data_IF_406797139044
#
_entry.id   IF_406797139044
#
_cell.length_a   1.000
_cell.length_b   1.000
_cell.length_c   1.000
_cell.angle_alpha   90.00
_cell.angle_beta   90.00
_cell.angle_gamma   90.00
#
_symmetry.space_group_name_H-M   'P 1'
#
loop_
_entity.id
_entity.type
_entity.pdbx_description
1 polymer ?
#
# COMPACT_ATOMS: atom_id res chain seq x y z
N UNK A 1 9.29 22.79 -7.06
CA UNK A 1 10.22 21.98 -7.22
C UNK A 1 9.04 20.65 -7.37
N UNK A 2 9.36 20.04 -8.84
CA UNK A 2 8.69 18.86 -8.86
C UNK A 2 9.44 17.87 -8.72
N UNK A 3 8.44 16.67 -7.90
CA UNK A 3 8.79 15.87 -7.44
C UNK A 3 9.29 14.98 -7.84
N UNK A 4 10.92 14.46 -7.61
CA UNK A 4 11.68 13.52 -8.89
C UNK A 4 11.59 12.05 -8.23
N UNK A 5 10.17 12.01 -9.26
CA UNK A 5 9.92 10.54 -8.87
C UNK A 5 10.72 9.61 -9.68
N UNK A 6 11.63 9.57 -10.71
CA UNK A 6 12.63 8.62 -10.71
C UNK A 6 13.93 8.33 -9.54
N UNK A 7 14.03 9.53 -8.74
CA UNK A 7 15.07 9.21 -7.37
C UNK A 7 14.20 8.52 -6.41
N UNK A 8 12.91 8.62 -6.43
CA UNK A 8 11.61 7.67 -5.43
C UNK A 8 12.17 6.62 -5.53
N UNK A 9 11.89 5.89 -7.18
CA UNK A 9 12.10 4.54 -7.60
C UNK A 9 13.77 4.12 -7.38
N UNK A 10 14.25 4.89 -7.53
CA UNK A 10 16.05 4.32 -7.28
C UNK A 10 15.77 3.93 -5.66
N UNK A 11 15.28 5.02 -4.74
CA UNK A 11 15.19 4.72 -3.21
C UNK A 11 14.72 3.31 -3.05
N UNK A 12 13.72 2.97 -3.55
CA UNK A 12 12.18 2.31 -3.07
C UNK A 12 13.27 0.38 -3.62
N UNK A 13 13.97 0.95 -5.24
CA UNK A 13 14.53 -0.67 -5.57
C UNK A 13 15.90 -0.42 -4.32
N UNK A 14 16.34 0.24 -3.82
CA UNK A 14 17.47 -0.18 -2.99
C UNK A 14 16.93 -0.66 -1.73
N UNK A 15 15.48 0.21 -0.85
CA UNK A 15 14.98 0.08 0.12
C UNK A 15 14.62 -1.62 0.19
N UNK A 16 14.12 -2.12 -1.14
CA UNK A 16 13.64 -3.91 -1.30
C UNK A 16 14.75 -4.76 -1.15
N UNK A 17 15.73 -4.19 -2.14
CA UNK A 17 17.22 -4.63 -1.71
C UNK A 17 18.15 -4.96 -0.43
N UNK A 18 17.75 -4.04 0.82
CA UNK A 18 18.05 -4.11 1.47
C UNK A 18 17.59 -5.03 2.53
N UNK A 19 16.03 -5.14 2.67
CA UNK A 19 14.92 -6.26 3.29
C UNK A 19 15.03 -7.54 2.55
N UNK A 20 15.40 -7.56 1.56
CA UNK A 20 15.48 -9.16 1.37
C UNK A 20 16.97 -9.59 0.67
N UNK A 21 17.95 -9.12 0.08
CA UNK A 21 19.02 -9.33 0.09
C UNK A 21 20.19 -8.94 1.14
N UNK A 22 19.72 -8.03 2.10
CA UNK A 22 21.04 -8.15 3.09
C UNK A 22 21.07 -9.44 4.45
N UNK A 23 22.09 -10.18 4.95
CA UNK A 23 21.95 -10.82 5.58
C UNK A 23 21.21 -9.81 7.01
N UNK A 24 21.09 -9.04 7.24
CA UNK A 24 20.12 -8.20 8.16
C UNK A 24 18.60 -8.63 8.29
N UNK A 25 18.78 -9.94 8.97
CA UNK A 25 16.80 -9.81 9.07
C UNK A 25 16.66 -9.62 10.30
N UNK A 26 16.97 -8.21 10.90
CA UNK A 26 16.89 -7.77 12.40
C UNK A 26 15.63 -6.62 12.04
N UNK A 27 15.31 -6.38 11.13
CA UNK A 27 14.60 -4.99 10.68
C UNK A 27 13.13 -5.31 10.36
N UNK A 28 13.41 -6.54 9.63
CA UNK A 28 11.82 -7.02 9.42
C UNK A 28 11.60 -8.84 9.76
N UNK A 29 10.70 -8.58 10.91
CA UNK A 29 10.56 -10.37 11.03
C UNK A 29 10.64 -11.17 9.67
N UNK A 30 11.62 -12.03 9.44
CA UNK A 30 10.99 -12.73 8.39
C UNK A 30 9.51 -13.02 7.64
N UNK A 31 9.92 -12.02 7.45
CA UNK A 31 7.89 -12.08 5.82
C UNK A 31 8.68 -13.24 5.17
N UNK A 32 8.39 -14.65 5.32
CA UNK A 32 8.98 -15.59 4.53
C UNK A 32 8.20 -17.12 5.11
N UNK A 33 7.23 -16.61 6.17
CA UNK A 33 6.24 -17.93 6.15
C UNK A 33 4.76 -16.75 5.79
N UNK A 34 4.30 -18.16 5.40
CA UNK A 34 2.81 -17.96 4.57
C UNK A 34 2.03 -17.39 5.51
N UNK A 35 2.10 -17.51 6.84
CA UNK A 35 1.21 -17.12 7.69
C UNK A 35 1.68 -15.44 8.19
N UNK A 36 2.45 -14.92 7.93
CA UNK A 36 2.88 -13.34 7.91
C UNK A 36 2.05 -13.01 6.57
N UNK A 37 2.20 -13.38 5.86
CA UNK A 37 1.16 -12.41 4.36
C UNK A 37 -0.33 -13.00 4.75
N UNK A 38 -0.34 -14.37 4.87
CA UNK A 38 -1.65 -14.59 5.46
C UNK A 38 -2.61 -13.48 6.52
N UNK A 39 -1.75 -13.48 7.48
CA UNK A 39 -2.59 -12.45 8.62
C UNK A 39 -2.12 -11.27 8.29
N UNK A 40 -1.51 -10.34 7.40
CA UNK A 40 -1.55 -9.11 6.86
C UNK A 40 -2.51 -9.12 5.79
N UNK A 41 -2.41 -9.87 4.97
CA UNK A 41 -4.00 -9.71 4.03
C UNK A 41 -5.09 -9.94 4.87
N UNK A 42 -5.01 -11.02 5.80
CA UNK A 42 -6.42 -10.79 6.26
C UNK A 42 -6.82 -9.34 7.02
N UNK A 43 -6.24 -8.90 8.08
CA UNK A 43 -5.77 -7.25 8.48
C UNK A 43 -6.61 -6.67 7.72
N UNK A 44 -5.83 -6.46 6.58
CA UNK A 44 -6.32 -4.91 5.07
C UNK A 44 -7.77 -5.88 4.82
N UNK A 45 -8.34 -6.78 5.09
CA UNK A 45 -9.81 -7.49 4.34
C UNK A 45 -10.37 -7.32 5.69
N UNK A 46 -10.10 -7.56 6.71
CA UNK A 46 -11.16 -6.79 7.98
C UNK A 46 -10.95 -5.53 8.10
N UNK A 47 -9.83 -4.68 7.90
CA UNK A 47 -10.09 -3.11 8.10
C UNK A 47 -10.85 -2.36 6.55
N UNK A 48 -10.77 -2.89 5.70
CA UNK A 48 -12.13 -2.60 4.14
C UNK A 48 -13.47 -3.54 4.29
N UNK A 49 -13.56 -4.01 5.57
CA UNK A 49 -15.23 -4.73 5.84
C UNK A 49 -15.36 -5.74 4.36
N UNK A 50 -14.13 -6.36 4.01
CA UNK A 50 -14.19 -7.27 2.99
C UNK A 50 -14.51 -8.58 3.59
N UNK A 51 -15.43 -9.30 3.04
CA UNK A 51 -15.69 -10.80 3.58
C UNK A 51 -14.77 -11.73 1.95
N UNK A 52 -13.94 -12.42 2.44
CA UNK A 52 -13.37 -13.23 0.93
C UNK A 52 -14.28 -13.69 -0.16
N UNK A 53 -15.32 -14.39 0.40
CA UNK A 53 -16.38 -15.27 0.13
C UNK A 53 -16.92 -14.26 -1.61
N UNK A 54 -16.99 -13.05 -1.41
CA UNK A 54 -17.74 -12.29 -2.24
C UNK A 54 -16.64 -11.73 -3.39
N UNK A 55 -15.10 -12.39 -3.45
CA UNK A 55 -14.20 -11.93 -4.21
C UNK A 55 -14.61 -13.21 -5.49
N UNK A 56 -15.38 -14.16 -5.06
CA UNK A 56 -15.07 -15.71 -6.16
C UNK A 56 -15.36 -15.27 -7.33
N UNK A 57 -14.82 -15.81 -8.07
CA UNK A 57 -15.06 -15.47 -9.97
C UNK A 57 -14.95 -13.91 -10.19
N UNK A 58 -14.02 -13.44 -9.32
CA UNK A 58 -14.07 -11.90 -9.93
C UNK A 58 -12.73 -11.51 -10.29
N UNK A 59 -12.57 -10.34 -10.59
CA UNK A 59 -10.99 -10.19 -10.96
C UNK A 59 -10.59 -9.12 -10.33
N UNK A 60 -10.10 -9.07 -9.72
CA UNK A 60 -9.02 -8.10 -8.61
C UNK A 60 -7.58 -7.60 -9.21
N UNK A 61 -6.95 -6.00 -8.83
CA UNK A 61 -6.43 -5.87 -9.05
C UNK A 61 -5.52 -5.22 -7.41
N UNK A 62 -4.28 -5.63 -7.44
CA UNK A 62 -3.40 -4.92 -5.84
C UNK A 62 -2.63 -3.75 -6.86
N UNK A 63 -2.81 -3.12 -6.69
CA UNK A 63 -1.71 -1.76 -7.29
C UNK A 63 -1.15 -1.02 -6.42
N UNK A 64 0.38 -1.17 -6.54
CA UNK A 64 1.27 -0.97 -5.90
C UNK A 64 1.45 -2.31 -5.58
N UNK A 65 1.80 -3.39 -6.02
CA UNK A 65 1.44 -4.44 -4.80
C UNK A 65 2.70 -4.84 -4.34
N UNK A 66 3.92 -4.32 -4.60
CA UNK A 66 5.68 -4.11 -4.02
C UNK A 66 5.61 -5.43 -5.05
N UNK A 67 6.71 -6.65 -4.53
CA UNK A 67 7.28 -7.91 -4.30
C UNK A 67 6.52 -8.43 -3.97
N UNK A 68 5.45 -8.71 -3.33
CA UNK A 68 4.57 -9.56 -3.16
C UNK A 68 3.02 -9.49 -2.58
N UNK A 69 2.70 -7.94 -1.98
CA UNK A 69 1.58 -7.40 -1.99
C UNK A 69 0.24 -7.91 -1.02
N UNK A 70 -0.98 -7.82 -1.14
CA UNK A 70 -1.79 -8.38 -1.12
C UNK A 70 -1.77 -9.75 -1.97
N UNK A 71 -1.33 -10.06 -2.69
CA UNK A 71 -1.85 -11.35 -3.43
C UNK A 71 -1.27 -12.78 -2.88
N UNK A 72 -0.21 -12.52 -2.08
CA UNK A 72 0.50 -13.95 -1.26
C UNK A 72 -0.93 -13.89 -0.24
N UNK A 73 -1.17 -13.61 0.08
CA UNK A 73 -2.07 -13.50 1.42
C UNK A 73 -3.68 -14.21 0.68
N UNK A 74 -3.90 -13.48 -0.43
CA UNK A 74 -5.24 -14.20 -1.54
C UNK A 74 -5.26 -15.08 -1.67
N UNK A 75 -3.81 -15.25 -2.63
CA UNK A 75 -3.51 -17.12 -2.88
C UNK A 75 -3.53 -18.14 -2.06
N UNK A 76 -3.17 -17.96 -0.71
CA UNK A 76 -3.29 -18.29 0.37
C UNK A 76 -4.64 -18.76 0.88
N UNK A 77 -5.05 -17.39 0.63
CA UNK A 77 -7.07 -17.92 1.30
C UNK A 77 -7.79 -18.51 0.04
N UNK A 78 -6.85 -18.45 -1.02
CA UNK A 78 -7.83 -19.42 -2.14
C UNK A 78 -7.30 -20.74 -1.87
N UNK A 79 -6.52 -21.18 -1.69
CA UNK A 79 -5.95 -22.65 -1.12
C UNK A 79 -7.40 -23.06 -0.21
N UNK A 80 -7.06 -22.49 0.90
CA UNK A 80 -7.82 -22.30 2.61
C UNK A 80 -9.01 -22.99 2.12
N UNK A 81 -9.92 -21.89 1.55
CA UNK A 81 -11.00 -21.86 1.46
C UNK A 81 -11.92 -22.53 0.54
N UNK A 82 -11.28 -23.03 -0.62
CA UNK A 82 -11.17 -23.61 -1.95
C UNK A 82 -12.50 -22.55 -2.97
N UNK A 83 -12.46 -21.31 -2.91
CA UNK A 83 -12.93 -20.00 -3.01
C UNK A 83 -11.32 -19.28 -4.41
N UNK A 84 -12.04 -19.61 -5.36
CA UNK A 84 -11.01 -19.05 -6.33
C UNK A 84 -11.43 -17.75 -7.31
N UNK A 85 -10.45 -16.11 -7.47
CA UNK A 85 -10.91 -15.59 -7.93
C UNK A 85 -10.71 -16.30 -9.69
N UNK A 86 -11.56 -15.33 -10.18
CA UNK A 86 -11.51 -15.35 -11.97
C UNK A 86 -9.90 -14.63 -12.32
N UNK A 87 -9.51 -14.08 -12.01
CA UNK A 87 -8.12 -13.35 -11.93
C UNK A 87 -7.84 -12.46 -10.93
N UNK A 88 -6.34 -12.73 -10.84
CA UNK A 88 -5.53 -11.45 -9.44
C UNK A 88 -4.50 -10.78 -10.69
N UNK A 89 -4.33 -9.60 -10.23
CA UNK A 89 -3.13 -9.05 -11.11
C UNK A 89 -2.52 -8.17 -10.39
N UNK A 90 -1.49 -8.39 -10.55
CA UNK A 90 -0.44 -7.33 -9.35
C UNK A 90 0.35 -6.10 -10.54
N UNK A 91 0.22 -4.75 -9.94
CA UNK A 91 0.63 -3.73 -11.02
C UNK A 91 1.43 -3.07 -9.90
N UNK A 92 2.57 -2.76 -10.28
CA UNK A 92 3.93 -2.29 -10.12
C UNK A 92 4.90 -1.78 -11.06
N UNK A 93 5.32 -0.61 -10.80
CA UNK A 93 6.39 0.11 -11.71
C UNK A 93 7.73 -0.82 -11.74
N UNK A 94 8.23 -1.18 -10.58
CA UNK A 94 8.90 -1.91 -10.19
C UNK A 94 9.11 -3.40 -10.33
N UNK A 95 7.91 -3.92 -11.28
CA UNK A 95 7.52 -5.58 -11.07
C UNK A 95 8.84 -6.13 -12.02
N UNK A 96 9.39 -5.79 -13.10
CA UNK A 96 10.97 -6.71 -13.46
C UNK A 96 11.64 -6.58 -12.81
N UNK A 97 12.01 -5.80 -11.73
CA UNK A 97 13.34 -5.77 -10.99
C UNK A 97 13.16 -6.61 -9.78
N UNK A 98 11.19 -6.69 -9.40
CA UNK A 98 10.94 -7.72 -8.00
C UNK A 98 11.29 -9.18 -8.88
N UNK A 99 10.70 -9.86 -10.33
CA UNK A 99 11.06 -10.87 -11.03
C UNK A 99 12.29 -11.21 -10.90
N UNK A 100 13.42 -10.64 -11.25
CA UNK A 100 14.80 -10.82 -11.73
C UNK A 100 15.05 -10.97 -10.17
N UNK A 101 15.64 -9.95 -9.42
CA UNK A 101 16.26 -9.88 -8.24
C UNK A 101 15.53 -10.04 -7.32
N UNK A 102 14.67 -10.56 -7.10
CA UNK A 102 14.01 -11.06 -5.79
C UNK A 102 13.80 -12.31 -5.73
N UNK A 103 12.66 -12.54 -6.62
CA UNK A 103 12.40 -13.87 -7.04
C UNK A 103 10.98 -14.45 -6.13
N UNK A 104 10.11 -13.31 -5.19
CA UNK A 104 9.56 -14.16 -4.63
C UNK A 104 8.32 -14.43 -4.96
N UNK A 105 7.55 -13.56 -5.97
CA UNK A 105 6.21 -13.54 -6.86
C UNK A 105 6.64 -14.73 -8.01
N UNK A 106 5.60 -15.56 -8.53
CA UNK A 106 5.93 -16.09 -9.76
C UNK A 106 4.56 -16.03 -10.08
N UNK A 107 4.29 -15.85 -11.13
CA UNK A 107 3.09 -16.18 -12.66
C UNK A 107 2.11 -17.76 -12.11
N UNK A 108 1.00 -17.48 -11.71
CA UNK A 108 0.27 -18.79 -11.95
C UNK A 108 -0.85 -18.71 -12.86
N UNK A 109 -1.84 -19.57 -13.24
CA UNK A 109 -2.95 -19.42 -13.91
C UNK A 109 -3.98 -18.50 -14.11
N UNK A 110 -4.31 -18.22 -12.38
CA UNK A 110 -5.15 -16.94 -11.90
C UNK A 110 -4.06 -15.88 -11.71
N UNK A 111 -3.21 -15.55 -11.74
CA UNK A 111 -2.27 -14.34 -11.30
C UNK A 111 -1.27 -13.88 -12.60
N UNK A 112 -1.58 -12.67 -13.12
CA UNK A 112 -0.75 -12.19 -13.62
C UNK A 112 0.10 -11.06 -13.28
N UNK A 113 1.37 -10.85 -13.74
CA UNK A 113 2.15 -9.80 -12.86
C UNK A 113 2.64 -8.60 -14.06
N UNK A 114 2.13 -7.14 -13.62
CA UNK A 114 2.21 -6.17 -14.75
C UNK A 114 3.05 -5.04 -14.49
N UNK A 115 4.23 -4.75 -15.14
CA UNK A 115 5.46 -4.21 -15.10
C UNK A 115 4.77 -2.51 -15.51
N UNK A 116 4.08 -1.69 -14.64
CA UNK A 116 3.38 -0.39 -15.03
C UNK A 116 3.26 0.16 -13.93
N UNK A 117 3.37 1.83 -14.43
CA UNK A 117 2.96 2.95 -13.51
C UNK A 117 1.12 2.53 -13.30
N UNK A 118 0.70 3.67 -12.04
CA UNK A 118 -0.56 3.72 -11.78
C UNK A 118 -1.13 4.12 -12.26
N UNK A 119 -0.49 5.63 -12.96
CA UNK A 119 -0.47 6.83 -14.05
C UNK A 119 -1.27 6.12 -15.29
N UNK A 120 -0.92 4.73 -15.52
CA UNK A 120 -1.12 4.16 -17.13
C UNK A 120 -1.43 2.90 -17.28
N UNK A 121 -2.54 2.92 -16.22
CA UNK A 121 -2.56 1.16 -16.16
C UNK A 121 -3.12 0.31 -17.42
N UNK A 122 -2.51 -0.63 -17.82
CA UNK A 122 -3.08 -1.60 -19.55
C UNK A 122 -3.87 -2.51 -19.59
N UNK A 123 -5.10 -2.27 -18.96
CA UNK A 123 -6.23 -2.81 -18.74
C UNK A 123 -7.17 -2.21 -19.51
N UNK A 124 -7.95 -2.57 -19.88
CA UNK A 124 -8.98 -2.10 -20.89
C UNK A 124 -10.12 -1.67 -19.55
N UNK A 125 -11.04 -0.71 -19.94
CA UNK A 125 -12.60 0.07 -19.57
C UNK A 125 -13.03 -1.26 -18.93
N UNK A 126 -13.50 -0.67 -17.79
CA UNK A 126 -14.79 -1.29 -17.10
C UNK A 126 -14.66 -2.83 -16.75
N UNK A 127 -13.50 -3.54 -16.78
CA UNK A 127 -12.96 -5.27 -16.70
C UNK A 127 -12.66 -5.56 -15.54
N UNK A 128 -12.18 -4.66 -14.33
CA UNK A 128 -11.93 -4.96 -12.87
C UNK A 128 -12.93 -4.90 -11.84
N UNK A 129 -13.44 -5.51 -11.28
CA UNK A 129 -14.47 -5.42 -10.19
C UNK A 129 -13.84 -5.10 -8.98
N UNK A 130 -12.99 -5.47 -8.67
CA UNK A 130 -12.08 -4.84 -7.51
C UNK A 130 -10.42 -4.35 -7.47
N UNK A 131 -10.27 -3.57 -6.76
CA UNK A 131 -8.90 -2.72 -6.93
C UNK A 131 -8.48 -2.66 -5.39
N UNK A 132 -7.22 -2.93 -4.90
CA UNK A 132 -6.83 -2.93 -3.93
C UNK A 132 -5.67 -1.96 -3.87
N UNK A 133 -5.30 -1.12 -2.98
CA UNK A 133 -4.32 -0.43 -2.86
C UNK A 133 -3.52 0.02 -1.43
N UNK A 134 -2.34 -0.88 -1.47
CA UNK A 134 -1.77 -0.43 0.03
C UNK A 134 -0.88 0.11 0.47
N UNK A 135 -0.99 1.40 1.33
CA UNK A 135 0.44 1.75 0.81
C UNK A 135 1.06 2.15 -0.09
N UNK A 136 0.34 2.40 -1.57
CA UNK A 136 1.20 2.99 -2.44
C UNK A 136 0.75 4.01 -3.57
N UNK A 137 -0.52 5.06 -3.26
CA UNK A 137 -1.07 5.67 -3.83
C UNK A 137 0.13 7.22 -3.79
N UNK A 138 0.26 7.00 -2.40
CA UNK A 138 1.57 8.19 -2.19
C UNK A 138 3.27 7.80 -2.74
N UNK A 139 3.21 7.03 -3.15
CA UNK A 139 4.65 6.78 -3.95
C UNK A 139 4.46 7.10 -5.51
N UNK A 140 3.00 7.09 -5.89
CA UNK A 140 2.94 7.54 -7.41
C UNK A 140 3.60 9.00 -7.83
N UNK A 141 3.49 9.11 -9.49
CA UNK A 141 4.15 10.68 -9.75
C UNK A 141 2.80 11.62 -9.47
N UNK A 142 2.03 10.98 -10.18
CA UNK A 142 0.76 12.22 -10.11
C UNK A 142 -0.92 11.04 -9.68
N UNK A 143 -1.03 11.11 -7.95
CA UNK A 143 -1.69 10.39 -7.60
C UNK A 143 -3.54 10.77 -8.07
N UNK A 144 -3.96 11.79 -8.53
CA UNK A 144 -4.92 12.31 -9.23
C UNK A 144 -5.40 11.27 -10.39
N UNK A 145 -3.82 11.29 -11.27
CA UNK A 145 -4.02 10.36 -12.90
C UNK A 145 -4.61 8.53 -12.16
N UNK A 146 -3.68 8.39 -11.39
CA UNK A 146 -3.62 6.91 -10.65
C UNK A 146 -5.12 6.34 -9.83
N UNK A 147 -5.38 7.76 -9.45
CA UNK A 147 -7.13 7.33 -9.01
C UNK A 147 -7.84 7.35 -10.11
N UNK A 148 -7.67 7.97 -11.16
CA UNK A 148 -8.76 8.48 -12.56
C UNK A 148 -8.66 6.72 -13.62
N UNK A 149 -6.97 6.69 -13.53
CA UNK A 149 -6.65 5.27 -14.22
C UNK A 149 -8.03 3.66 -13.07
N UNK A 150 -7.80 4.21 -11.52
CA UNK A 150 -7.96 3.28 -11.17
C UNK A 150 -9.86 2.78 -11.27
N UNK A 151 -10.65 4.54 -11.57
CA UNK A 151 -12.12 4.33 -11.64
C UNK A 151 -12.29 3.98 -13.20
N UNK A 152 -11.53 4.25 -14.10
CA UNK A 152 -11.48 3.79 -15.62
C UNK A 152 -11.53 2.48 -16.20
N UNK A 153 -10.43 1.31 -14.90
CA UNK A 153 -10.43 -0.06 -15.20
C UNK A 153 -11.79 -0.58 -14.25
N UNK A 154 -12.51 0.12 -13.37
CA UNK A 154 -13.10 -0.37 -12.58
C UNK A 154 -14.85 -0.74 -13.43
N UNK A 155 -15.27 -1.89 -13.31
CA UNK A 155 -16.72 -2.01 -13.80
C UNK A 155 -17.44 -0.89 -13.05
N UNK A 156 -18.99 -0.93 -13.65
CA UNK A 156 -19.95 -0.51 -12.96
C UNK A 156 -20.20 -0.75 -11.51
N UNK A 157 -20.12 -0.48 -10.28
CA UNK A 157 -20.14 -0.64 -9.00
C UNK A 157 -19.14 -1.57 -8.87
N UNK A 158 -18.22 -1.49 -9.51
CA UNK A 158 -16.65 -2.25 -8.89
C UNK A 158 -16.15 -1.25 -7.68
N UNK A 159 -15.59 -1.51 -7.20
CA UNK A 159 -15.50 -1.18 -5.71
C UNK A 159 -13.75 -0.68 -5.80
N UNK A 160 -13.09 0.39 -4.92
CA UNK A 160 -11.70 0.37 -5.06
C UNK A 160 -11.63 0.76 -3.35
N UNK A 161 -10.37 -0.27 -2.82
CA UNK A 161 -10.36 -0.29 -1.40
C UNK A 161 -8.78 0.48 -1.42
N UNK A 162 -8.44 1.69 -0.94
CA UNK A 162 -7.73 2.11 -0.74
C UNK A 162 -6.84 2.68 0.99
N UNK A 163 -5.74 2.19 1.07
CA UNK A 163 -5.43 2.61 2.76
C UNK A 163 -3.77 3.35 2.32
N UNK A 164 -3.51 4.29 2.88
CA UNK A 164 -2.27 5.09 3.39
C UNK A 164 -1.56 5.98 4.44
N UNK A 165 -0.86 5.97 4.50
CA UNK A 165 -0.17 7.01 5.52
C UNK A 165 -0.78 8.40 5.16
N UNK A 166 -1.41 8.87 6.45
CA UNK A 166 -1.50 10.61 6.18
C UNK A 166 -1.29 11.15 7.62
N UNK A 167 -1.27 12.24 8.02
CA UNK A 167 -0.78 13.02 8.20
C UNK A 167 -1.66 13.75 9.10
N UNK A 168 -1.41 13.92 10.70
CA UNK A 168 -2.52 13.82 11.80
C UNK A 168 -2.64 15.45 11.27
N UNK A 169 -4.36 16.37 10.99
CA UNK A 169 -4.70 17.33 10.61
C UNK A 169 -3.87 18.44 11.31
N UNK A 170 -3.46 18.36 12.41
CA UNK A 170 -3.22 19.39 13.40
C UNK A 170 -1.66 19.57 12.79
N UNK A 171 -0.49 18.45 12.31
CA UNK A 171 0.02 18.83 11.81
C UNK A 171 0.25 18.97 10.19
N UNK A 172 -0.60 19.03 9.34
CA UNK A 172 -0.59 19.30 8.11
C UNK A 172 0.12 20.45 7.56
N UNK A 173 0.26 21.31 7.90
CA UNK A 173 1.64 22.23 7.82
C UNK A 173 2.36 21.84 7.54
N UNK A 174 3.32 20.81 8.23
CA UNK A 174 4.87 20.05 7.86
C UNK A 174 4.55 19.34 6.61
N UNK A 175 3.08 19.18 5.87
CA UNK A 175 3.29 17.91 4.70
C UNK A 175 3.90 18.76 3.48
N UNK A 176 4.74 19.94 3.21
CA UNK A 176 5.07 20.98 2.64
C UNK A 176 6.81 20.58 2.63
N UNK A 177 7.36 20.56 4.00
CA UNK A 177 8.28 20.53 5.17
C UNK A 177 8.46 18.84 4.85
N UNK A 178 7.92 18.01 4.82
CA UNK A 178 8.39 16.48 4.77
C UNK A 178 8.88 15.95 4.11
N UNK A 179 8.43 16.13 2.96
CA UNK A 179 9.04 16.28 1.15
C UNK A 179 10.68 16.55 0.97
N UNK A 180 10.96 17.40 1.57
CA UNK A 180 12.21 17.33 1.87
C UNK A 180 13.35 16.87 2.97
N UNK A 181 12.81 16.25 3.50
CA UNK A 181 13.41 15.10 4.63
C UNK A 181 12.96 13.60 4.19
N UNK A 182 11.85 13.60 3.65
CA UNK A 182 11.47 12.10 3.43
C UNK A 182 11.18 11.97 1.77
N UNK A 183 12.45 11.07 1.21
CA UNK A 183 12.83 10.72 0.27
C UNK A 183 12.34 9.79 -0.40
N UNK A 184 11.43 9.22 0.25
CA UNK A 184 10.79 8.14 0.06
C UNK A 184 9.53 7.74 -0.60
N UNK A 185 9.00 8.94 0.35
CA UNK A 185 7.24 9.52 -0.07
C UNK A 185 7.19 10.71 -0.79
N UNK A 186 6.94 10.64 -2.32
CA UNK A 186 6.86 12.05 -2.83
C UNK A 186 5.85 12.87 -2.49
N UNK A 187 4.76 11.59 -1.94
CA UNK A 187 3.60 13.16 -1.31
C UNK A 187 3.39 12.59 0.23
N UNK A 188 2.46 13.70 0.50
CA UNK A 188 2.55 13.84 2.22
C UNK A 188 1.43 14.42 2.35
N UNK A 189 0.21 12.77 1.95
CA UNK A 189 -1.76 13.29 2.57
C UNK A 189 -1.83 13.57 3.77
N UNK A 190 -2.57 15.17 3.60
CA UNK A 190 -3.81 14.50 5.55
C UNK A 190 -4.63 14.07 4.68
N UNK A 191 -5.43 13.67 5.61
CA UNK A 191 -7.48 12.78 5.53
C UNK A 191 -7.33 13.82 4.48
N UNK A 192 -8.03 14.94 4.50
CA UNK A 192 -8.87 15.75 3.87
C UNK A 192 -8.55 15.85 2.50
N UNK A 193 -7.24 16.10 2.27
CA UNK A 193 -6.45 16.15 0.99
C UNK A 193 -6.54 14.62 0.19
N UNK A 194 -6.34 13.07 1.26
CA UNK A 194 -6.97 12.54 0.29
C UNK A 194 -8.25 12.15 -0.31
N UNK A 195 -9.06 12.28 0.72
CA UNK A 195 -10.71 12.59 0.66
C UNK A 195 -11.25 13.59 -0.41
N UNK A 196 -10.16 14.56 -0.49
CA UNK A 196 -10.22 15.76 -1.83
C UNK A 196 -10.07 14.48 -3.03
N UNK A 197 -9.33 14.11 -3.14
CA UNK A 197 -8.60 13.26 -4.18
C UNK A 197 -9.88 12.45 -4.65
N UNK A 198 -10.09 11.57 -3.88
CA UNK A 198 -11.19 10.30 -4.16
C UNK A 198 -12.54 10.58 -4.68
N UNK A 199 -13.13 11.59 -3.43
CA UNK A 199 -14.22 12.49 -3.94
C UNK A 199 -14.51 12.82 -5.75
N UNK A 200 -13.42 13.39 -6.06
CA UNK A 200 -13.45 14.21 -7.23
C UNK A 200 -13.80 12.94 -8.38
N UNK A 201 -13.10 11.74 -8.29
CA UNK A 201 -13.38 10.74 -8.73
C UNK A 201 -14.76 9.49 -8.82
N UNK A 202 -14.84 9.65 -7.55
CA UNK A 202 -15.92 8.82 -6.48
C UNK A 202 -16.90 9.22 -6.29
N UNK A 203 -18.34 9.07 -6.81
CA UNK A 203 -19.53 9.27 -5.72
C UNK A 203 -19.57 8.84 -4.15
N UNK A 204 -19.46 7.87 -4.02
CA UNK A 204 -19.51 6.96 -3.10
C UNK A 204 -17.89 6.70 -2.28
N UNK A 205 -17.59 7.67 -1.24
CA UNK A 205 -16.44 7.09 -0.31
C UNK A 205 -16.65 7.50 0.96
N UNK A 206 -16.22 6.00 1.19
CA UNK A 206 -17.01 5.61 3.09
C UNK A 206 -15.08 5.77 3.93
N UNK A 207 -15.24 6.26 4.73
CA UNK A 207 -14.11 6.01 5.42
C UNK A 207 -14.50 4.97 6.20
N UNK A 208 -13.30 3.78 6.70
CA UNK A 208 -13.57 2.23 7.22
C UNK A 208 -13.11 2.30 8.44
N UNK A 209 -12.02 2.61 8.34
CA UNK A 209 -11.33 2.16 9.64
C UNK A 209 -9.87 3.70 9.83
N UNK A 210 -9.47 4.10 10.72
CA UNK A 210 -7.91 4.75 10.89
C UNK A 210 -7.50 3.95 12.14
N UNK A 211 -6.11 3.84 11.90
CA UNK A 211 -5.49 3.30 12.64
C UNK A 211 -4.57 4.46 13.17
N UNK A 212 -4.74 4.74 14.48
CA UNK A 212 -3.22 5.56 14.85
C UNK A 212 -2.75 4.34 15.48
N UNK A 213 -1.54 4.22 14.91
CA UNK A 213 -0.85 3.29 15.01
C UNK A 213 0.01 3.20 17.20
N UNK A 214 -0.66 4.15 17.61
CA UNK A 214 -0.20 4.68 18.97
C UNK A 214 -1.85 4.33 19.72
N UNK A 215 -2.93 4.19 19.31
CA UNK A 215 -3.78 4.62 19.92
C UNK A 215 -4.12 3.67 21.20
N UNK A 216 -3.59 2.19 20.63
CA UNK A 216 -3.78 0.90 21.63
C UNK A 216 -2.73 0.64 22.64
N UNK A 217 -2.15 1.36 22.78
CA UNK A 217 -0.72 1.29 23.57
C UNK A 217 -0.64 2.96 24.07
N UNK A 218 -0.27 3.50 24.90
CA UNK A 218 0.25 4.65 25.41
C UNK A 218 1.70 4.37 25.49
N UNK A 219 1.91 4.18 24.34
CA UNK A 219 3.71 3.99 24.25
C UNK A 219 4.15 5.18 24.18
N UNK A 220 4.50 5.70 25.40
CA UNK A 220 4.90 7.08 25.28
C UNK A 220 5.77 7.52 24.09
N UNK A 221 6.10 8.73 23.74
CA UNK A 221 7.08 9.16 22.80
C UNK A 221 8.75 9.21 22.91
N UNK A 222 9.08 8.91 24.60
CA UNK A 222 9.73 8.50 25.35
C UNK A 222 10.32 6.78 25.33
N UNK A 223 9.35 6.26 25.37
CA UNK A 223 9.69 5.34 24.99
C UNK A 223 9.98 4.06 23.30
N UNK A 224 9.38 4.83 22.51
CA UNK A 224 9.83 4.77 21.01
C UNK A 224 11.31 5.13 21.12
N UNK A 225 11.65 6.59 21.43
CA UNK A 225 12.61 7.40 21.28
C UNK A 225 14.33 6.58 22.13
N UNK A 226 13.83 5.90 22.73
CA UNK A 226 14.76 5.58 24.07
C UNK A 226 15.04 3.81 23.89
N UNK A 227 13.85 3.31 22.64
CA UNK A 227 13.92 1.68 22.87
C UNK A 227 15.16 1.28 22.40
N UNK A 228 15.59 0.06 22.96
CA UNK A 228 16.99 -0.40 22.52
C UNK A 228 17.75 -1.22 21.38
N UNK A 229 16.63 -1.27 20.59
CA UNK A 229 16.51 -1.72 19.28
C UNK A 229 16.62 -0.42 18.35
N UNK A 230 16.82 0.99 18.77
CA UNK A 230 17.13 1.93 17.84
C UNK A 230 19.06 1.95 17.95
N UNK A 231 19.25 2.01 16.65
CA UNK A 231 20.64 1.98 16.51
C UNK A 231 21.34 3.15 16.92
N UNK A 232 20.82 4.22 16.74
CA UNK A 232 21.25 5.68 17.64
C UNK A 232 19.81 6.36 17.73
N UNK A 233 20.24 7.35 18.78
CA UNK A 233 19.16 8.44 19.24
C UNK A 233 18.65 9.10 17.73
N UNK A 234 18.96 9.51 16.85
CA UNK A 234 18.36 9.90 15.96
C UNK A 234 17.38 9.67 15.18
N UNK A 235 17.48 8.18 14.77
CA UNK A 235 17.07 6.81 14.54
C UNK A 235 15.25 6.93 15.46
N UNK A 236 15.92 6.62 16.59
CA UNK A 236 14.60 6.81 17.64
C UNK A 236 13.74 7.83 18.02
N UNK A 237 14.78 8.93 17.21
CA UNK A 237 13.76 10.40 17.37
C UNK A 237 13.26 10.40 16.06
N UNK A 238 13.52 9.59 14.96
CA UNK A 238 13.12 10.11 13.98
C UNK A 238 11.72 9.13 13.34
N UNK A 239 11.60 8.13 14.50
CA UNK A 239 10.40 7.35 14.48
C UNK A 239 9.66 7.48 15.40
N UNK A 240 9.42 8.19 16.42
CA UNK A 240 9.01 8.74 17.49
C UNK A 240 8.20 9.72 17.34
N UNK A 241 8.82 10.69 16.09
CA UNK A 241 8.29 11.59 15.17
C UNK A 241 7.26 10.73 14.06
N UNK A 242 7.04 10.15 13.26
CA UNK A 242 6.80 9.50 12.39
C UNK A 242 5.78 8.79 12.72
N UNK A 243 5.85 8.04 14.33
CA UNK A 243 4.91 7.31 14.84
C UNK A 243 3.71 8.53 15.72
N UNK A 244 4.20 9.69 15.62
CA UNK A 244 3.11 10.48 16.68
C UNK A 244 2.76 11.55 15.35
N UNK A 245 2.86 11.70 13.97
CA UNK A 245 2.74 12.38 13.05
C UNK A 245 1.70 11.51 12.03
N UNK A 246 1.71 10.54 11.85
CA UNK A 246 1.49 9.79 10.96
C UNK A 246 0.41 8.47 11.56
N UNK A 247 -0.64 8.09 10.72
CA UNK A 247 -1.79 7.25 10.73
C UNK A 247 -2.15 6.53 9.32
N UNK A 248 -2.62 5.44 9.58
CA UNK A 248 -3.27 4.63 8.55
C UNK A 248 -4.77 4.78 8.35
N UNK A 249 -5.20 5.30 7.34
CA UNK A 249 -6.36 5.49 6.65
C UNK A 249 -7.30 4.50 5.98
N UNK A 250 -8.27 3.99 5.96
CA UNK A 250 -8.67 2.93 5.15
C UNK A 250 -9.98 3.69 4.19
N UNK A 251 -10.10 3.97 3.47
CA UNK A 251 -10.88 3.98 2.25
C UNK A 251 -11.73 2.75 1.37
N UNK A 252 -12.98 3.29 1.26
CA UNK A 252 -14.09 2.27 0.12
C UNK A 252 -14.58 3.09 -0.51
N UNK A 253 -13.82 3.10 -1.83
CA UNK A 253 -14.47 4.07 -3.23
C UNK A 253 -15.79 3.18 -4.52
N UNK A 254 -16.77 3.46 -4.67
CA UNK A 254 -17.60 2.47 -5.38
C UNK A 254 -17.70 3.92 -6.76
N UNK A 255 -17.64 2.78 -7.86
CA UNK A 255 -17.82 3.74 -8.89
C UNK A 255 -19.60 3.65 -9.50
#
# INVERSE_FOLDING_TARGET
MAINWKKAQVNEKSFWKSIYLSDNQNFYPKINKEEDFLMSTLGVLKSHNINFINLKNKILVDLGCGPYGEIMGIKILEKKNQIFLKKIIGIDPLMDFYKKEIGLIKEAENLQLINAKGEEIPLEAETVDFVISSNAIDHCEVPELTIGEVKRILKKNGTFYINVHVLNSKFGFLSNILKYFDKNHPHHFTESKLEGLLKKQFKNVEKNYSINLFSNEKISFFKILFNKNNENFFKGFKRAISNYLLYVIYYTCTK
#
